data_IF_233895740467
#
_entry.id   IF_233895740467
#
_cell.length_a   1.000
_cell.length_b   1.000
_cell.length_c   1.000
_cell.angle_alpha   90.00
_cell.angle_beta   90.00
_cell.angle_gamma   90.00
#
_symmetry.space_group_name_H-M   'P 1'
#
loop_
_entity.id
_entity.type
_entity.pdbx_description
1 polymer ?
#
# COMPACT_ATOMS: atom_id res chain seq x y z
N UNK A 1 1.09 18.14 22.06
CA UNK A 1 0.57 16.70 21.49
C UNK A 1 0.72 15.52 22.57
N UNK A 2 -0.20 15.01 22.78
CA UNK A 2 0.38 13.42 23.18
C UNK A 2 0.82 12.65 22.63
N UNK A 3 1.67 11.06 23.16
CA UNK A 3 1.46 9.77 22.74
C UNK A 3 0.58 9.48 21.27
N UNK A 4 -0.69 9.78 22.00
CA UNK A 4 -2.27 8.87 21.50
C UNK A 4 -2.32 9.55 20.17
N UNK A 5 -2.56 10.96 20.63
CA UNK A 5 -2.43 12.21 19.50
C UNK A 5 -1.37 11.52 18.55
N UNK A 6 -0.32 11.26 18.45
CA UNK A 6 0.90 10.96 17.28
C UNK A 6 0.51 9.40 17.02
N UNK A 7 -0.13 8.60 17.78
CA UNK A 7 0.14 7.38 16.88
C UNK A 7 -1.80 7.44 16.66
N UNK A 8 -2.63 8.15 16.32
CA UNK A 8 -3.93 8.62 15.56
C UNK A 8 -3.54 9.26 14.98
N UNK A 9 -2.42 9.44 13.86
CA UNK A 9 -2.26 9.88 12.59
C UNK A 9 -2.52 12.06 12.94
N UNK A 10 -2.82 12.23 13.71
CA UNK A 10 -2.81 13.64 13.82
C UNK A 10 -1.41 14.39 13.89
N UNK A 11 -0.62 14.20 13.64
CA UNK A 11 1.22 14.97 13.46
C UNK A 11 0.78 15.96 12.27
N UNK A 12 0.48 15.26 11.10
CA UNK A 12 0.15 16.63 9.53
C UNK A 12 -0.60 17.63 10.44
N UNK A 13 -2.31 17.36 10.48
CA UNK A 13 -2.75 18.37 10.93
C UNK A 13 -2.50 19.24 12.17
N UNK A 14 -1.79 18.50 13.09
CA UNK A 14 -1.08 19.44 13.80
C UNK A 14 -0.09 20.80 13.55
N UNK A 15 0.67 20.11 12.62
CA UNK A 15 1.72 20.77 11.86
C UNK A 15 1.34 21.79 10.78
N UNK A 16 0.06 21.17 10.16
CA UNK A 16 -0.30 22.23 9.30
C UNK A 16 -1.03 23.40 9.87
N UNK A 17 -1.61 23.44 11.31
CA UNK A 17 -2.06 24.05 11.85
C UNK A 17 -0.61 25.58 12.69
N UNK A 18 0.21 24.57 12.87
CA UNK A 18 1.19 25.66 13.48
C UNK A 18 1.94 26.09 12.60
N UNK A 19 1.73 26.06 11.21
CA UNK A 19 2.60 26.84 10.07
C UNK A 19 1.64 27.59 9.43
N UNK A 20 0.31 27.14 9.40
CA UNK A 20 -0.71 27.73 8.08
C UNK A 20 -1.92 28.41 9.07
N UNK A 21 -1.60 28.35 9.91
CA UNK A 21 -2.95 28.95 11.13
C UNK A 21 -4.11 28.30 10.55
N UNK A 22 -5.20 28.81 10.60
CA UNK A 22 -6.52 28.18 10.53
C UNK A 22 -6.87 27.41 8.54
N UNK A 23 -6.07 28.33 8.03
CA UNK A 23 -5.65 27.96 6.32
C UNK A 23 -4.94 26.45 6.19
N UNK A 24 -4.55 26.33 7.07
CA UNK A 24 -3.52 25.19 7.50
C UNK A 24 -4.46 23.86 7.71
N UNK A 25 -5.03 24.20 8.67
CA UNK A 25 -6.66 23.16 8.74
C UNK A 25 -6.97 22.53 7.80
N UNK A 26 -7.59 23.75 7.09
CA UNK A 26 -8.63 23.40 5.85
C UNK A 26 -8.25 22.78 4.50
N UNK A 27 -6.80 22.92 4.53
CA UNK A 27 -5.98 22.89 3.38
C UNK A 27 -5.60 20.93 3.76
N UNK A 28 -5.39 20.84 4.76
CA UNK A 28 -5.36 19.24 5.20
C UNK A 28 -6.86 18.49 4.95
N UNK A 29 -7.69 18.79 5.78
CA UNK A 29 -9.01 18.46 5.78
C UNK A 29 -9.39 18.05 4.01
N UNK A 30 -9.07 18.94 3.23
CA UNK A 30 -9.49 18.89 1.97
C UNK A 30 -8.78 18.03 1.31
N UNK A 31 -7.19 18.12 1.47
CA UNK A 31 -6.39 17.16 0.95
C UNK A 31 -6.73 15.96 1.31
N UNK A 32 -7.01 15.61 2.53
CA UNK A 32 -7.55 13.99 2.84
C UNK A 32 -8.90 13.54 2.09
N UNK A 33 -9.81 14.28 2.18
CA UNK A 33 -11.28 13.92 1.66
C UNK A 33 -11.30 14.13 0.41
N UNK A 34 -9.61 14.60 -0.47
CA UNK A 34 -9.88 14.82 -2.02
C UNK A 34 -8.91 13.27 -2.17
N UNK A 35 -7.93 12.93 -1.55
CA UNK A 35 -7.14 11.48 -1.31
C UNK A 35 -7.78 10.21 -0.67
N UNK A 36 -8.61 10.38 -0.06
CA UNK A 36 -9.52 9.70 0.59
C UNK A 36 -10.41 9.38 -1.01
N UNK A 37 -11.60 9.85 -1.31
CA UNK A 37 -12.12 9.96 -2.39
C UNK A 37 -11.63 9.62 -3.28
N UNK A 38 -10.73 9.70 -4.03
CA UNK A 38 -9.39 9.32 -4.95
C UNK A 38 -9.35 8.28 -4.94
N UNK A 39 -8.98 7.17 -3.80
CA UNK A 39 -8.60 5.47 -3.49
C UNK A 39 -9.91 4.87 -2.93
N UNK A 40 -10.96 5.22 -2.63
CA UNK A 40 -12.30 4.92 -2.65
C UNK A 40 -12.96 3.96 -3.70
N UNK A 41 -12.80 5.04 -4.73
CA UNK A 41 -13.41 5.38 -6.10
C UNK A 41 -12.29 4.02 -6.85
N UNK A 42 -11.26 3.95 -6.62
CA UNK A 42 -10.26 3.00 -7.07
C UNK A 42 -10.75 1.16 -6.48
N UNK A 43 -10.95 1.55 -5.36
CA UNK A 43 -10.82 0.44 -4.66
C UNK A 43 -12.59 -0.25 -4.81
N UNK A 44 -13.68 0.68 -4.95
CA UNK A 44 -15.34 0.03 -5.23
C UNK A 44 -15.21 -0.47 -6.45
N UNK A 45 -14.29 0.29 -7.58
CA UNK A 45 -14.57 -0.44 -8.97
C UNK A 45 -13.74 -1.48 -9.13
N UNK A 46 -12.82 -2.20 -8.14
CA UNK A 46 -12.03 -3.43 -8.03
C UNK A 46 -12.94 -4.44 -7.79
N UNK A 47 -13.28 -3.99 -6.16
CA UNK A 47 -14.16 -4.67 -5.76
C UNK A 47 -15.82 -5.47 -6.61
N UNK A 48 -16.52 -4.23 -6.76
CA UNK A 48 -17.28 -4.22 -8.57
C UNK A 48 -17.15 -6.16 -9.29
N UNK A 49 -15.49 -5.47 -9.72
CA UNK A 49 -15.25 -6.20 -10.62
C UNK A 49 -15.17 -7.59 -10.17
N UNK A 50 -14.33 -7.50 -9.35
CA UNK A 50 -14.07 -8.98 -8.63
C UNK A 50 -15.36 -9.67 -8.39
N UNK A 51 -16.21 -9.03 -7.49
CA UNK A 51 -17.71 -9.80 -6.71
C UNK A 51 -18.73 -10.44 -8.68
N UNK A 52 -18.68 -9.29 -9.44
CA UNK A 52 -18.80 -9.95 -10.88
C UNK A 52 -18.75 -10.76 -11.26
N UNK A 53 -17.47 -10.65 -11.86
CA UNK A 53 -16.55 -11.42 -13.13
C UNK A 53 -15.87 -12.96 -12.03
N UNK A 54 -15.50 -12.74 -10.79
CA UNK A 54 -14.71 -13.33 -10.73
C UNK A 54 -15.67 -14.28 -9.57
N UNK A 55 -16.77 -14.03 -8.74
CA UNK A 55 -18.06 -14.84 -8.13
C UNK A 55 -18.77 -14.83 -8.99
N UNK A 56 -20.27 -14.10 -9.36
CA UNK A 56 -21.24 -14.40 -10.20
C UNK A 56 -21.46 -14.79 -10.95
N UNK A 57 -20.34 -14.27 -12.04
CA UNK A 57 -20.33 -14.63 -13.39
C UNK A 57 -19.41 -15.98 -13.62
N UNK A 58 -18.83 -16.95 -12.66
CA UNK A 58 -17.65 -17.70 -12.66
C UNK A 58 -18.54 -19.03 -11.81
N UNK A 59 -19.29 -18.29 -10.58
CA UNK A 59 -19.81 -19.61 -10.24
C UNK A 59 -21.77 -19.93 -10.12
N UNK A 60 -21.94 -18.42 -10.40
CA UNK A 60 -23.63 -18.59 -10.02
C UNK A 60 -24.15 -18.51 -11.94
N UNK A 61 -23.85 -17.57 -12.60
CA UNK A 61 -24.10 -17.68 -14.10
C UNK A 61 -22.73 -17.27 -15.17
N UNK A 62 -22.49 -17.99 -15.81
CA UNK A 62 -21.56 -18.06 -17.07
C UNK A 62 -22.00 -17.51 -17.74
N UNK A 63 -23.17 -17.19 -18.05
CA UNK A 63 -24.26 -16.36 -19.20
C UNK A 63 -24.93 -15.02 -18.77
N UNK A 64 -24.28 -14.61 -17.59
CA UNK A 64 -24.43 -13.22 -16.92
C UNK A 64 -24.16 -12.03 -17.98
N UNK A 65 -25.95 -11.42 -18.64
CA UNK A 65 -25.77 -10.78 -19.58
C UNK A 65 -25.69 -9.16 -18.76
N UNK A 66 -25.92 -8.07 -19.37
CA UNK A 66 -25.18 -6.62 -18.99
C UNK A 66 -26.09 -5.95 -17.90
N UNK A 67 -27.26 -6.49 -17.55
CA UNK A 67 -28.60 -5.53 -16.80
C UNK A 67 -27.98 -6.92 -15.22
N UNK A 68 -27.53 -7.82 -15.75
CA UNK A 68 -27.65 -8.55 -14.10
C UNK A 68 -25.78 -8.37 -13.85
N UNK A 69 -25.09 -8.40 -14.75
CA UNK A 69 -23.48 -8.08 -14.43
C UNK A 69 -23.73 -6.72 -13.61
N UNK A 70 -24.34 -5.16 -14.38
CA UNK A 70 -24.24 -4.21 -12.95
C UNK A 70 -25.52 -4.19 -12.25
N UNK A 71 -26.37 -4.87 -11.88
CA UNK A 71 -27.29 -5.35 -10.73
C UNK A 71 -26.13 -5.74 -9.43
N UNK A 72 -25.44 -7.08 -9.46
CA UNK A 72 -24.50 -7.37 -9.03
C UNK A 72 -23.39 -6.81 -8.71
N UNK A 73 -23.04 -6.06 -9.47
CA UNK A 73 -21.92 -4.79 -9.46
C UNK A 73 -22.13 -4.40 -8.35
N UNK A 74 -23.34 -3.87 -8.39
CA UNK A 74 -23.86 -2.88 -7.20
C UNK A 74 -24.47 -3.23 -5.75
N UNK A 75 -24.47 -4.29 -6.00
CA UNK A 75 -25.04 -5.23 -4.71
C UNK A 75 -23.58 -5.49 -4.20
N UNK A 76 -22.75 -6.08 -4.93
CA UNK A 76 -20.96 -6.25 -4.18
C UNK A 76 -20.73 -5.02 -3.27
N UNK A 77 -21.03 -3.59 -4.04
CA UNK A 77 -20.41 -2.42 -3.70
C UNK A 77 -20.95 -2.51 -2.21
N UNK A 78 -22.53 -2.37 -1.98
CA UNK A 78 -23.00 -2.20 -1.08
C UNK A 78 -22.83 -3.23 -0.14
N UNK A 79 -22.73 -4.82 -0.15
CA UNK A 79 -22.35 -5.37 0.57
C UNK A 79 -21.01 -5.39 1.01
N UNK A 80 -19.79 -4.99 0.25
CA UNK A 80 -18.69 -4.27 0.98
C UNK A 80 -18.06 -3.17 1.66
N UNK A 81 -19.04 -2.08 1.35
CA UNK A 81 -19.08 -1.13 1.80
C UNK A 81 -20.04 -1.02 3.45
N UNK A 82 -20.93 -2.27 3.84
CA UNK A 82 -21.53 -2.73 4.74
C UNK A 82 -20.47 -3.50 5.69
N UNK A 83 -20.11 -4.34 4.84
CA UNK A 83 -18.66 -5.20 5.71
C UNK A 83 -17.65 -4.52 6.21
N UNK A 84 -17.04 -3.68 5.26
CA UNK A 84 -16.01 -2.63 5.43
C UNK A 84 -16.06 -1.60 7.22
N UNK A 85 -17.51 -0.81 6.73
CA UNK A 85 -18.06 -0.16 7.78
C UNK A 85 -17.92 -1.20 8.95
N UNK A 86 -18.85 -2.46 9.34
CA UNK A 86 -18.65 -3.01 10.57
C UNK A 86 -17.35 -3.77 10.63
N UNK A 87 -16.44 -3.77 9.95
CA UNK A 87 -15.03 -4.12 10.54
C UNK A 87 -14.34 -3.02 11.27
N UNK A 88 -15.01 -2.36 10.75
CA UNK A 88 -13.77 -0.59 10.91
C UNK A 88 -14.69 -0.17 12.32
N UNK A 89 -15.73 -0.39 12.52
CA UNK A 89 -16.39 -0.48 13.59
C UNK A 89 -15.83 -1.17 14.85
N UNK A 90 -15.94 -2.56 14.08
CA UNK A 90 -14.96 -3.88 15.20
C UNK A 90 -14.00 -3.33 15.39
N UNK A 91 -12.98 -2.58 14.81
CA UNK A 91 -11.35 -2.35 15.51
C UNK A 91 -11.17 -1.25 16.38
N UNK A 92 -12.53 -0.33 15.78
CA UNK A 92 -12.71 0.88 16.87
C UNK A 92 -12.98 0.53 18.41
N UNK A 93 -14.25 0.10 18.37
CA UNK A 93 -14.73 -1.00 19.57
C UNK A 93 -13.43 -1.79 20.51
N UNK A 94 -12.17 -2.37 19.74
CA UNK A 94 -11.50 -3.26 20.00
C UNK A 94 -9.85 -2.47 20.79
N UNK A 95 -9.93 -0.98 20.52
CA UNK A 95 -8.94 0.12 20.97
C UNK A 95 -8.28 0.28 20.02
N UNK A 96 -8.06 -0.30 18.38
CA UNK A 96 -7.18 -0.17 17.86
C UNK A 96 -6.91 0.94 17.42
N UNK A 97 -5.76 1.69 16.83
CA UNK A 97 -5.77 3.19 16.45
C UNK A 97 -4.81 2.96 14.70
N UNK A 98 -4.77 4.10 14.24
CA UNK A 98 -3.98 4.04 13.32
C UNK A 98 -2.36 3.72 12.87
N UNK A 99 -1.68 3.82 13.58
CA UNK A 99 -0.25 3.56 13.62
C UNK A 99 -1.12 1.86 13.89
N UNK A 100 -1.30 0.90 14.63
CA UNK A 100 -1.71 -0.45 14.74
C UNK A 100 -2.27 -0.70 13.44
N UNK A 101 -3.16 -0.17 12.60
CA UNK A 101 -3.76 -0.88 11.57
C UNK A 101 -2.60 -0.39 10.33
N UNK A 102 -1.88 0.93 10.51
CA UNK A 102 -0.81 0.87 9.33
C UNK A 102 0.32 0.05 9.91
N UNK A 103 0.77 -0.69 11.17
CA UNK A 103 1.80 -1.52 10.84
C UNK A 103 1.31 -3.13 10.65
N UNK A 104 0.17 -3.53 10.92
CA UNK A 104 -0.78 -5.10 10.50
C UNK A 104 -1.06 -5.38 9.39
N UNK A 105 -1.36 -4.19 8.56
CA UNK A 105 -1.99 -4.60 7.14
C UNK A 105 -0.59 -5.12 6.00
N UNK A 106 0.59 -4.45 6.32
CA UNK A 106 1.83 -5.35 5.42
C UNK A 106 1.73 -6.57 5.84
N UNK A 107 1.62 -7.79 7.16
CA UNK A 107 1.22 -8.71 7.58
C UNK A 107 0.46 -9.65 6.86
N UNK A 108 -0.83 -8.35 6.40
CA UNK A 108 -2.26 -9.86 5.72
C UNK A 108 -2.19 -9.20 4.34
N UNK A 109 -0.82 -8.24 4.18
CA UNK A 109 -0.91 -7.94 2.20
C UNK A 109 -0.17 -8.98 1.65
N UNK A 110 1.06 -8.96 2.26
CA UNK A 110 2.06 -9.42 1.57
C UNK A 110 2.46 -11.13 1.04
N UNK A 111 1.59 -12.30 1.58
CA UNK A 111 1.43 -13.42 1.07
C UNK A 111 1.61 -13.16 -0.38
N UNK A 112 0.54 -12.71 -0.87
CA UNK A 112 0.46 -13.15 -2.54
C UNK A 112 1.26 -12.37 -3.60
N UNK A 113 1.90 -11.96 -3.14
CA UNK A 113 3.39 -11.03 -4.51
C UNK A 113 4.09 -11.85 -5.08
N UNK A 114 4.83 -13.03 -4.07
CA UNK A 114 5.76 -13.64 -5.18
C UNK A 114 4.72 -14.95 -6.05
N UNK A 115 4.03 -15.47 -5.55
CA UNK A 115 2.97 -16.14 -6.12
C UNK A 115 2.13 -15.23 -7.15
N UNK A 116 1.94 -15.01 -7.36
CA UNK A 116 1.49 -14.14 -8.35
C UNK A 116 2.20 -13.17 -9.61
N UNK A 117 3.73 -12.96 -9.06
CA UNK A 117 4.80 -12.48 -9.85
C UNK A 117 5.02 -14.06 -10.59
N UNK A 118 4.99 -14.89 -10.15
CA UNK A 118 5.71 -16.57 -10.38
C UNK A 118 4.55 -17.05 -10.94
N UNK A 119 3.33 -16.82 -11.19
CA UNK A 119 2.29 -17.13 -12.02
C UNK A 119 2.08 -16.87 -13.87
N UNK A 120 2.92 -15.22 -13.22
CA UNK A 120 3.14 -14.64 -14.67
C UNK A 120 4.53 -14.84 -15.42
N UNK A 121 5.40 -15.30 -14.73
CA UNK A 121 6.90 -15.39 -15.24
C UNK A 121 7.54 -16.92 -15.40
N UNK A 122 6.71 -17.98 -14.72
CA UNK A 122 7.16 -19.39 -14.29
C UNK A 122 6.02 -20.35 -15.06
N UNK A 123 6.73 -20.58 -16.40
CA UNK A 123 5.74 -21.73 -16.65
C UNK A 123 5.18 -22.68 -15.98
N UNK A 124 6.28 -23.26 -15.13
CA UNK A 124 6.08 -24.99 -14.26
C UNK A 124 5.41 -24.38 -13.26
N UNK A 125 4.69 -23.51 -12.80
CA UNK A 125 4.07 -23.38 -11.36
C UNK A 125 2.65 -23.69 -11.77
N UNK A 126 2.37 -24.70 -10.29
CA UNK A 126 1.36 -25.09 -10.76
C UNK A 126 0.50 -24.28 -9.76
N UNK A 127 -1.08 -24.70 -10.58
CA UNK A 127 -2.51 -23.62 -9.96
C UNK A 127 -2.65 -23.38 -8.60
N UNK A 128 -2.26 -24.97 -8.30
CA UNK A 128 -2.61 -25.15 -6.43
C UNK A 128 -1.19 -24.68 -5.49
N UNK A 129 0.04 -25.02 -6.17
CA UNK A 129 0.77 -24.65 -5.02
C UNK A 129 1.32 -22.98 -5.55
N UNK A 130 0.74 -21.90 -6.11
CA UNK A 130 0.21 -20.28 -6.53
C UNK A 130 -1.09 -20.15 -4.96
N UNK A 131 -1.66 -21.02 -5.22
CA UNK A 131 -2.75 -20.86 -3.65
C UNK A 131 -2.39 -21.31 -2.57
N UNK A 132 -1.65 -22.23 -2.07
CA UNK A 132 -1.53 -22.86 -0.85
C UNK A 132 -0.39 -22.11 -0.40
N UNK A 133 0.54 -21.46 -1.53
CA UNK A 133 2.14 -20.90 -0.86
C UNK A 133 1.57 -19.57 -0.63
N UNK A 134 0.44 -18.82 -0.87
CA UNK A 134 -0.01 -17.49 -0.23
C UNK A 134 -1.06 -18.22 0.90
N UNK A 135 -1.48 -18.81 1.07
CA UNK A 135 -2.40 -19.15 2.33
C UNK A 135 -1.28 -19.93 3.55
N UNK A 136 -0.26 -20.45 2.97
CA UNK A 136 0.51 -20.60 3.85
C UNK A 136 1.78 -19.44 4.65
N UNK A 137 1.81 -19.03 3.60
CA UNK A 137 2.45 -17.68 3.86
C UNK A 137 1.61 -16.49 4.67
N UNK A 138 0.64 -16.40 4.61
CA UNK A 138 -0.25 -15.40 5.71
C UNK A 138 -0.66 -16.48 6.26
N UNK A 139 -0.81 -17.74 7.23
CA UNK A 139 -0.61 -18.42 8.45
C UNK A 139 0.67 -18.57 9.02
N UNK A 140 2.03 -18.27 8.21
CA UNK A 140 3.38 -17.86 9.08
C UNK A 140 3.63 -16.17 9.63
N UNK A 141 2.92 -15.42 8.67
CA UNK A 141 3.23 -14.63 8.72
C UNK A 141 2.32 -13.68 9.95
N UNK A 142 1.14 -14.57 10.50
CA UNK A 142 0.45 -13.76 11.46
C UNK A 142 0.91 -14.75 12.78
N UNK A 143 1.33 -16.45 12.11
CA UNK A 143 2.28 -17.16 13.69
C UNK A 143 3.38 -16.42 14.03
N UNK A 144 4.07 -15.35 13.19
CA UNK A 144 5.22 -14.77 13.39
C UNK A 144 5.10 -13.55 13.92
N UNK A 145 3.88 -12.95 13.58
CA UNK A 145 3.36 -11.40 14.37
C UNK A 145 2.99 -11.62 15.69
N UNK A 146 2.18 -12.76 15.93
CA UNK A 146 1.58 -13.13 17.31
C UNK A 146 2.86 -13.35 17.76
N UNK A 147 3.25 -14.42 17.43
CA UNK A 147 4.31 -15.02 18.45
C UNK A 147 5.46 -13.80 18.56
N UNK A 148 6.07 -13.19 17.82
CA UNK A 148 6.79 -12.27 17.94
C UNK A 148 6.37 -11.53 19.36
N UNK A 149 5.27 -10.95 19.10
CA UNK A 149 4.37 -10.14 20.28
C UNK A 149 4.62 -10.41 21.90
N UNK A 150 3.77 -12.03 21.26
CA UNK A 150 4.42 -13.02 22.93
C UNK A 150 6.05 -13.18 23.07
N UNK A 151 6.66 -13.54 22.07
CA UNK A 151 7.93 -13.80 22.44
C UNK A 151 9.14 -12.04 22.90
N UNK A 152 8.56 -11.01 22.36
CA UNK A 152 9.37 -9.66 23.01
C UNK A 152 8.70 -8.72 24.08
N UNK A 153 7.24 -8.87 24.14
CA UNK A 153 6.88 -8.50 25.33
C UNK A 153 5.76 -9.28 26.13
N UNK A 154 5.58 -10.31 26.72
CA UNK A 154 5.35 -11.40 27.07
C UNK A 154 3.91 -11.74 27.33
N UNK A 155 2.98 -10.85 25.84
CA UNK A 155 1.71 -10.42 25.79
C UNK A 155 1.17 -10.55 24.62
N UNK A 156 0.25 -11.20 24.11
CA UNK A 156 -0.96 -10.97 22.82
C UNK A 156 -1.53 -10.00 23.44
N UNK A 157 -2.05 -8.65 23.09
CA UNK A 157 -2.37 -7.84 23.42
C UNK A 157 -2.42 -6.92 22.06
N UNK A 158 -3.36 -5.81 21.90
CA UNK A 158 -3.31 -4.64 21.03
C UNK A 158 -2.35 -3.99 21.00
N UNK A 159 -1.45 -3.53 21.99
CA UNK A 159 -0.04 -2.50 22.37
C UNK A 159 1.00 -3.59 21.90
N UNK A 160 1.31 -4.96 22.55
CA UNK A 160 2.06 -5.33 21.71
C UNK A 160 2.17 -5.70 19.62
N UNK A 161 1.42 -6.25 19.95
CA UNK A 161 1.29 -6.37 18.56
C UNK A 161 1.21 -5.09 17.45
N UNK A 162 0.71 -4.36 18.03
CA UNK A 162 1.08 -2.62 17.25
C UNK A 162 2.65 -2.33 17.25
N UNK A 163 3.63 -2.86 17.84
CA UNK A 163 4.37 -2.58 18.38
C UNK A 163 5.48 -2.81 16.67
N UNK A 164 6.31 -1.72 16.29
CA UNK A 164 6.71 -1.70 15.14
C UNK A 164 7.66 -3.26 14.54
N UNK A 165 8.19 -4.34 16.04
CA UNK A 165 9.18 -4.79 15.74
C UNK A 165 8.51 -6.75 15.55
N UNK A 166 7.16 -6.87 16.04
CA UNK A 166 6.37 -7.44 15.82
C UNK A 166 6.08 -8.02 14.85
N UNK A 167 5.59 -6.48 13.95
CA UNK A 167 4.31 -5.88 12.41
C UNK A 167 5.69 -6.28 11.83
N UNK A 168 7.43 -5.70 11.75
CA UNK A 168 7.97 -6.12 10.81
C UNK A 168 8.53 -7.27 10.50
N UNK A 169 9.06 -8.40 11.45
CA UNK A 169 8.99 -10.00 11.55
C UNK A 169 7.78 -10.58 10.97
N UNK A 170 6.37 -10.50 11.67
CA UNK A 170 5.21 -10.89 10.48
C UNK A 170 5.09 -10.35 9.15
N UNK A 171 5.56 -8.86 8.64
CA UNK A 171 5.61 -8.70 7.50
C UNK A 171 6.47 -9.18 6.24
N UNK A 172 7.79 -9.21 6.90
CA UNK A 172 8.90 -9.90 6.35
C UNK A 172 8.91 -11.97 6.49
N UNK A 173 8.15 -12.09 7.03
CA UNK A 173 7.66 -13.78 7.03
C UNK A 173 6.50 -13.86 6.14
N UNK A 174 5.49 -13.48 6.30
CA UNK A 174 4.35 -12.93 5.37
C UNK A 174 4.89 -12.90 3.95
N UNK A 175 5.95 -12.07 3.64
CA UNK A 175 6.44 -11.92 2.17
C UNK A 175 7.57 -12.99 1.69
N UNK A 176 8.29 -13.30 2.38
CA UNK A 176 9.30 -14.46 2.25
C UNK A 176 9.07 -15.49 1.57
N UNK A 177 8.18 -15.89 3.24
CA UNK A 177 8.30 -17.38 3.58
C UNK A 177 7.05 -17.75 1.78
N UNK A 178 6.22 -17.81 1.58
CA UNK A 178 5.38 -17.75 0.25
C UNK A 178 6.37 -18.33 -1.14
N UNK A 179 7.44 -17.35 -0.89
CA UNK A 179 8.67 -17.64 -2.15
C UNK A 179 8.98 -19.42 -1.64
N UNK A 180 9.46 -19.59 -0.51
CA UNK A 180 9.59 -20.81 -0.29
C UNK A 180 8.88 -21.91 -0.83
N UNK A 181 7.98 -21.51 -0.10
CA UNK A 181 6.67 -22.84 -0.80
C UNK A 181 6.22 -22.67 -1.96
N UNK A 182 6.10 -21.90 -2.66
CA UNK A 182 5.84 -21.73 -4.35
C UNK A 182 6.81 -22.14 -4.90
N UNK A 183 7.68 -22.35 -4.51
CA UNK A 183 9.50 -23.10 -5.03
C UNK A 183 9.32 -24.25 -5.10
N UNK A 184 9.27 -24.68 -3.79
CA UNK A 184 9.40 -26.35 -3.20
C UNK A 184 7.98 -26.61 -4.15
N UNK A 185 6.93 -26.34 -3.89
CA UNK A 185 5.76 -26.99 -4.09
C UNK A 185 5.33 -26.96 -5.75
N UNK A 186 5.90 -26.05 -6.23
CA UNK A 186 6.20 -26.32 -8.07
C UNK A 186 7.17 -27.03 -8.52
N UNK A 187 7.89 -27.48 -7.53
CA UNK A 187 9.24 -28.60 -8.06
C UNK A 187 8.18 -29.81 -7.54
N UNK A 188 7.65 -30.29 -6.96
CA UNK A 188 7.02 -31.57 -6.30
C UNK A 188 5.69 -31.71 -7.67
N UNK A 189 5.29 -30.59 -8.12
CA UNK A 189 3.85 -30.65 -8.79
C UNK A 189 4.08 -29.97 -9.67
N UNK A 190 4.82 -29.76 -11.03
CA UNK A 190 4.86 -28.80 -11.90
C UNK A 190 3.52 -28.57 -13.26
N UNK A 191 3.58 -28.13 -13.10
CA UNK A 191 2.51 -27.50 -14.55
C UNK A 191 3.34 -27.23 -15.37
N UNK A 192 3.24 -27.50 -16.50
CA UNK A 192 3.78 -27.05 -17.98
C UNK A 192 2.95 -26.31 -18.84
N UNK A 193 2.31 -25.03 -17.79
CA UNK A 193 1.64 -24.20 -19.13
C UNK A 193 1.95 -23.83 -20.54
N UNK A 194 1.24 -23.88 -21.38
CA UNK A 194 1.37 -23.29 -22.31
C UNK A 194 0.70 -21.74 -22.61
N UNK A 195 1.82 -20.82 -22.94
CA UNK A 195 1.82 -19.24 -23.13
C UNK A 195 0.96 -18.91 -23.78
N UNK A 196 0.62 -19.46 -25.22
CA UNK A 196 -0.16 -19.46 -26.61
C UNK A 196 -1.61 -19.20 -26.12
N UNK A 197 -2.00 -20.26 -25.49
CA UNK A 197 -3.65 -20.09 -24.50
C UNK A 197 -3.96 -18.98 -23.74
N UNK A 198 -3.21 -18.09 -23.62
CA UNK A 198 -3.85 -16.63 -23.59
C UNK A 198 -3.76 -15.57 -24.45
N UNK A 199 -3.59 -15.93 -25.88
CA UNK A 199 -4.02 -15.17 -27.49
C UNK A 199 -5.21 -15.75 -27.70
N UNK A 200 -5.84 -16.93 -27.26
CA UNK A 200 -7.12 -17.57 -27.51
C UNK A 200 -8.32 -17.16 -26.65
N UNK A 201 -8.14 -16.36 -25.84
CA UNK A 201 -9.12 -15.85 -24.87
C UNK A 201 -9.99 -14.70 -24.50
N UNK A 202 -10.85 -14.43 -25.95
CA UNK A 202 -11.61 -13.39 -26.03
C UNK A 202 -12.02 -12.67 -24.93
N UNK A 203 -11.88 -11.97 -24.61
CA UNK A 203 -12.40 -10.36 -23.81
C UNK A 203 -13.56 -10.29 -23.56
N UNK A 204 -14.40 -11.09 -22.79
CA UNK A 204 -15.90 -11.22 -23.25
C UNK A 204 -16.65 -10.02 -22.46
N UNK A 205 -16.48 -8.88 -22.98
CA UNK A 205 -16.81 -7.02 -23.09
C UNK A 205 -17.10 -7.24 -24.71
N UNK A 206 -16.30 -7.44 -25.61
CA UNK A 206 -16.29 -7.05 -26.81
C UNK A 206 -17.86 -7.76 -27.51
N UNK A 207 -18.32 -8.79 -27.15
CA UNK A 207 -19.17 -9.14 -27.61
C UNK A 207 -20.62 -7.92 -27.73
N UNK A 208 -20.55 -7.44 -26.47
CA UNK A 208 -21.54 -6.41 -25.77
C UNK A 208 -22.02 -5.54 -25.67
N UNK A 209 -20.56 -4.49 -26.25
CA UNK A 209 -20.69 -2.72 -25.99
C UNK A 209 -20.92 -2.26 -27.16
N UNK A 210 -20.85 -3.01 -28.23
CA UNK A 210 -21.12 -3.05 -29.79
C UNK A 210 -22.57 -2.38 -29.90
N UNK A 211 -23.53 -3.42 -29.37
CA UNK A 211 -25.28 -2.70 -29.67
C UNK A 211 -26.14 -1.74 -28.80
N UNK A 212 -24.89 -1.16 -27.60
CA UNK A 212 -25.35 0.05 -26.45
C UNK A 212 -24.87 1.54 -26.60
N UNK A 213 -23.92 1.53 -27.27
CA UNK A 213 -22.96 2.97 -27.72
C UNK A 213 -23.50 3.19 -29.11
N UNK A 214 -24.39 2.78 -29.84
CA UNK A 214 -24.73 3.19 -31.17
C UNK A 214 -25.69 4.28 -30.68
N UNK A 215 -26.23 4.31 -29.75
CA UNK A 215 -27.53 5.14 -29.73
C UNK A 215 -27.51 6.53 -29.21
N UNK A 216 -26.02 6.49 -28.36
CA UNK A 216 -26.06 8.44 -28.47
C UNK A 216 -24.44 8.87 -28.91
N UNK A 217 -25.47 9.55 -30.20
CA UNK A 217 -25.16 11.03 -30.97
C UNK A 217 -24.88 12.50 -29.92
N UNK A 218 -23.35 12.63 -29.71
CA UNK A 218 -22.85 13.94 -29.17
C UNK A 218 -21.67 14.23 -29.64
N UNK A 219 -21.12 14.95 -30.51
CA UNK A 219 -19.97 15.26 -30.66
C UNK A 219 -18.60 15.22 -29.70
N UNK A 220 -17.47 14.76 -30.96
CA UNK A 220 -16.07 14.63 -30.40
C UNK A 220 -15.61 15.48 -29.40
N UNK A 221 -15.59 15.18 -28.25
CA UNK A 221 -13.80 15.50 -27.21
C UNK A 221 -13.32 13.94 -26.93
N UNK A 222 -12.27 13.46 -27.43
CA UNK A 222 -11.23 12.59 -27.37
C UNK A 222 -10.72 13.00 -25.98
N UNK A 223 -11.96 12.53 -24.91
CA UNK A 223 -11.43 11.92 -23.73
C UNK A 223 -11.16 10.38 -23.39
N UNK A 224 -9.71 9.88 -23.37
CA UNK A 224 -9.37 9.14 -22.56
C UNK A 224 -10.57 8.17 -22.32
N UNK A 225 -10.96 7.37 -23.74
CA UNK A 225 -11.46 5.98 -23.88
C UNK A 225 -10.76 4.91 -22.90
N UNK A 226 -11.43 4.85 -21.44
CA UNK A 226 -11.00 3.59 -20.84
C UNK A 226 -10.69 2.36 -21.57
N UNK A 227 -9.41 1.80 -21.16
CA UNK A 227 -9.52 0.92 -22.18
C UNK A 227 -7.91 0.28 -22.00
N UNK A 228 -7.21 0.40 -21.27
CA UNK A 228 -5.74 0.12 -21.06
C UNK A 228 -5.29 -1.29 -21.46
N UNK A 229 -5.99 -2.10 -21.53
CA UNK A 229 -6.04 -3.77 -22.55
C UNK A 229 -6.42 -3.85 -23.66
N UNK A 230 -7.68 -2.88 -24.69
CA UNK A 230 -7.28 -2.70 -26.16
C UNK A 230 -6.70 -3.34 -27.11
N UNK A 231 -5.33 -2.55 -26.70
CA UNK A 231 -4.29 -2.30 -27.38
C UNK A 231 -3.24 -3.12 -27.13
N UNK A 232 -3.40 -4.30 -26.83
CA UNK A 232 -2.76 -5.09 -26.24
C UNK A 232 -2.56 -6.37 -27.63
N UNK A 233 -3.50 -6.85 -28.06
CA UNK A 233 -3.99 -7.64 -28.79
C UNK A 233 -3.46 -8.38 -30.40
N UNK A 234 -2.28 -7.25 -30.22
CA UNK A 234 -1.35 -6.99 -31.64
C UNK A 234 -0.34 -6.68 -31.64
N UNK A 235 0.74 -7.76 -30.35
CA UNK A 235 1.71 -7.56 -30.43
C UNK A 235 2.91 -8.28 -31.38
N UNK A 236 3.15 -7.14 -32.69
CA UNK A 236 4.12 -7.77 -33.74
C UNK A 236 5.07 -7.66 -32.81
N UNK A 237 5.93 -8.41 -32.38
CA UNK A 237 7.25 -8.07 -31.53
C UNK A 237 8.42 -7.79 -32.30
N UNK A 238 8.39 -6.24 -32.74
CA UNK A 238 9.16 -5.59 -33.14
C UNK A 238 10.63 -5.61 -31.97
N UNK A 239 11.72 -5.53 -32.93
CA UNK A 239 12.98 -6.01 -32.29
C UNK A 239 13.30 -4.32 -31.16
N UNK A 240 12.86 -3.13 -31.39
CA UNK A 240 12.43 -2.00 -30.57
C UNK A 240 11.73 -2.22 -29.08
N UNK A 241 10.66 -3.50 -28.89
CA UNK A 241 10.29 -3.61 -27.68
C UNK A 241 10.74 -4.12 -26.72
N UNK A 242 12.04 -4.59 -27.27
CA UNK A 242 12.75 -5.61 -26.40
C UNK A 242 13.67 -4.21 -25.82
N UNK A 243 14.00 -3.17 -26.34
CA UNK A 243 14.83 -2.12 -26.05
C UNK A 243 14.25 -1.37 -25.13
N UNK A 244 12.91 -0.97 -25.49
CA UNK A 244 12.09 0.29 -24.38
C UNK A 244 11.95 -1.28 -23.15
N UNK A 245 11.57 -2.18 -23.28
CA UNK A 245 11.79 -3.25 -22.12
C UNK A 245 12.86 -3.12 -20.97
N UNK A 246 13.82 -3.16 -21.73
CA UNK A 246 15.37 -2.58 -20.98
C UNK A 246 15.41 -1.58 -20.51
N UNK A 247 14.89 -0.62 -21.17
CA UNK A 247 14.92 0.79 -20.15
C UNK A 247 13.72 0.90 -19.30
N UNK A 248 12.69 0.36 -19.44
CA UNK A 248 11.68 0.40 -18.25
C UNK A 248 12.27 -0.49 -17.10
N UNK A 249 12.68 -1.77 -17.34
CA UNK A 249 13.53 -2.61 -15.93
C UNK A 249 14.38 -1.56 -15.28
N UNK A 250 15.37 -0.88 -16.28
CA UNK A 250 16.03 -0.08 -15.83
C UNK A 250 15.98 0.81 -15.04
N UNK A 251 14.74 1.67 -15.26
CA UNK A 251 14.42 2.82 -14.83
C UNK A 251 12.96 2.26 -13.54
N UNK A 252 12.79 1.21 -13.73
CA UNK A 252 12.52 0.75 -12.33
C UNK A 252 13.16 -0.18 -11.60
N UNK A 253 14.20 -0.70 -11.61
CA UNK A 253 15.19 -0.63 -10.91
C UNK A 253 15.47 0.53 -10.00
N UNK A 254 16.28 1.38 -11.12
CA UNK A 254 16.45 2.64 -10.39
C UNK A 254 16.20 3.19 -9.86
N UNK A 255 14.51 3.80 -10.11
CA UNK A 255 13.58 4.03 -9.06
C UNK A 255 12.92 3.09 -7.70
N UNK A 256 13.20 2.29 -7.65
CA UNK A 256 12.92 1.32 -6.44
C UNK A 256 14.74 1.38 -5.61
N UNK A 257 15.77 0.84 -6.08
CA UNK A 257 16.73 1.16 -5.20
C UNK A 257 16.94 2.77 -4.84
N UNK A 258 16.81 3.46 -6.11
CA UNK A 258 16.99 5.59 -5.64
C UNK A 258 16.20 5.60 -4.14
N UNK A 259 14.86 5.48 -4.26
CA UNK A 259 13.39 5.70 -2.94
C UNK A 259 13.62 4.97 -1.88
N UNK A 260 13.80 3.82 -2.46
CA UNK A 260 13.65 2.40 -1.43
C UNK A 260 14.96 2.55 -0.70
N UNK A 261 15.77 1.94 -1.46
CA UNK A 261 17.19 1.65 -0.36
C UNK A 261 18.28 2.89 0.02
N UNK A 262 18.23 4.00 -1.49
CA UNK A 262 19.54 4.72 -1.80
C UNK A 262 19.36 6.17 -0.97
N UNK A 263 17.78 6.73 -0.44
CA UNK A 263 17.26 7.47 0.02
C UNK A 263 17.40 7.16 1.95
N UNK A 264 16.96 5.94 1.96
CA UNK A 264 16.91 5.39 3.62
C UNK A 264 18.30 5.05 4.45
N UNK A 265 18.78 3.91 3.60
CA UNK A 265 20.12 3.73 4.08
C UNK A 265 21.15 4.58 4.22
N UNK A 266 21.39 5.92 3.94
CA UNK A 266 22.43 6.98 4.21
C UNK A 266 21.92 7.67 4.93
N UNK A 267 20.43 7.91 5.59
CA UNK A 267 19.60 8.43 6.36
C UNK A 267 20.43 7.96 7.71
N UNK A 268 19.37 6.49 7.70
CA UNK A 268 19.96 5.57 8.88
C UNK A 268 21.54 5.43 9.64
N UNK A 269 22.61 5.01 8.29
CA UNK A 269 23.52 5.51 8.64
C UNK A 269 24.08 6.60 9.19
N UNK A 270 23.74 7.43 8.14
CA UNK A 270 23.97 8.93 9.08
C UNK A 270 24.14 9.30 10.39
N UNK A 271 22.90 8.52 10.85
CA UNK A 271 22.07 7.95 12.48
C UNK A 271 21.22 10.13 12.13
N UNK A 272 20.65 10.54 10.98
CA UNK A 272 19.93 11.48 10.60
C UNK A 272 19.18 11.83 12.08
N UNK A 273 18.99 12.94 12.66
CA UNK A 273 18.29 13.45 13.48
C UNK A 273 17.67 14.60 12.99
N UNK A 274 16.38 14.84 12.53
CA UNK A 274 15.71 16.02 12.36
C UNK A 274 15.57 16.92 13.51
N UNK A 275 17.12 17.80 13.28
CA UNK A 275 16.75 19.14 14.36
C UNK A 275 16.39 20.17 14.12
N UNK A 276 15.98 20.32 15.02
CA UNK A 276 15.06 21.97 15.47
C UNK A 276 14.41 23.17 14.41
N UNK A 277 16.06 23.09 14.31
CA UNK A 277 17.07 24.22 13.45
C UNK A 277 16.89 23.76 11.90
N UNK A 278 16.60 22.27 11.61
CA UNK A 278 16.40 22.50 10.05
C UNK A 278 14.75 22.66 9.85
N UNK A 279 14.10 21.76 10.70
CA UNK A 279 12.88 22.10 10.76
C UNK A 279 12.29 23.19 10.79
N UNK A 280 12.91 24.42 11.99
CA UNK A 280 11.84 26.15 11.62
C UNK A 280 12.72 26.54 11.03
N UNK A 281 13.79 26.18 10.27
CA UNK A 281 14.54 26.91 8.98
C UNK A 281 13.58 26.32 7.84
N UNK A 282 13.69 25.02 7.84
CA UNK A 282 13.30 24.90 6.49
C UNK A 282 11.79 25.02 5.83
N UNK A 283 10.83 25.35 7.09
CA UNK A 283 9.65 25.17 7.26
C UNK A 283 9.53 26.96 7.10
N UNK A 284 10.47 28.10 7.65
CA UNK A 284 10.48 29.55 7.41
C UNK A 284 10.67 29.62 5.83
N UNK A 285 11.34 29.14 5.26
CA UNK A 285 11.78 29.25 4.10
C UNK A 285 10.77 28.25 2.75
N UNK A 286 10.26 27.12 2.89
CA UNK A 286 9.11 26.83 2.50
C UNK A 286 7.75 27.69 2.60
N UNK A 287 7.12 28.33 3.86
CA UNK A 287 6.40 29.32 4.19
C UNK A 287 6.48 30.72 3.38
N UNK A 288 7.42 30.82 3.11
CA UNK A 288 8.06 32.40 2.19
C UNK A 288 8.38 32.12 1.01
N UNK A 289 8.54 30.66 0.26
CA UNK A 289 9.03 30.79 -1.17
C UNK A 289 10.17 31.01 -1.37
N UNK A 290 11.17 31.10 -0.43
CA UNK A 290 12.20 31.45 -0.98
C UNK A 290 13.55 30.12 -1.38
N UNK A 291 14.16 30.16 -2.39
CA UNK A 291 15.14 29.26 -2.77
C UNK A 291 16.25 28.62 -1.75
N UNK A 292 16.69 27.59 -1.28
CA UNK A 292 17.83 27.34 -0.71
C UNK A 292 19.48 28.01 -1.09
N UNK A 293 19.78 29.13 -0.73
CA UNK A 293 21.59 29.19 -0.96
C UNK A 293 21.88 28.05 -0.42
N UNK A 294 22.98 27.60 -1.23
CA UNK A 294 23.78 26.48 -1.09
C UNK A 294 24.36 26.37 0.38
N UNK A 295 25.09 27.45 1.19
CA UNK A 295 25.85 28.21 1.50
C UNK A 295 26.44 27.57 3.11
N UNK A 296 24.79 27.21 3.62
CA UNK A 296 24.98 27.08 5.12
C UNK A 296 23.91 26.04 5.63
N UNK A 297 24.53 25.04 5.28
CA UNK A 297 24.13 23.63 5.84
C UNK A 297 25.45 23.12 6.71
N UNK A 298 25.23 23.42 8.03
CA UNK A 298 26.02 23.10 8.68
C UNK A 298 25.62 21.70 9.54
N UNK A 299 26.39 20.79 9.06
CA UNK A 299 25.92 19.23 9.80
C UNK A 299 26.55 19.24 10.98
N UNK A 300 25.23 18.80 11.79
CA UNK A 300 25.38 18.83 13.09
C UNK A 300 25.91 17.00 13.20
N UNK A 301 27.19 16.96 13.42
CA UNK A 301 27.73 15.46 13.75
C UNK A 301 27.44 14.76 14.95
N UNK A 302 26.78 14.42 16.17
CA UNK A 302 26.59 13.85 17.15
C UNK A 302 28.37 13.15 17.96
N UNK A 303 28.51 13.61 19.04
CA UNK A 303 29.31 13.04 19.73
C UNK A 303 28.58 12.51 20.69
N UNK A 304 29.45 11.00 20.79
CA UNK A 304 28.43 9.92 21.64
C UNK A 304 28.45 9.87 23.20
N UNK A 305 27.36 10.23 23.64
CA UNK A 305 26.93 9.97 25.03
C UNK A 305 25.49 9.17 25.14
N UNK A 306 25.55 8.20 26.24
CA UNK A 306 24.99 7.18 26.08
C UNK A 306 23.33 7.11 26.37
N UNK A 307 22.43 5.84 25.87
CA UNK A 307 21.13 5.49 26.15
C UNK A 307 21.44 5.22 27.58
N UNK A 308 21.30 5.80 28.77
CA UNK A 308 20.43 4.94 30.30
C UNK A 308 19.28 5.67 30.20
N UNK A 309 18.07 4.67 30.31
CA UNK A 309 16.93 4.83 30.31
C UNK A 309 16.03 5.46 31.65
N UNK A 310 15.52 6.50 32.01
CA UNK A 310 14.85 7.22 33.12
C UNK A 310 13.40 7.27 32.87
N UNK A 311 12.61 6.74 33.31
CA UNK A 311 11.57 7.17 34.54
C UNK A 311 11.51 8.58 34.73
N UNK A 312 10.16 8.44 34.60
CA UNK A 312 9.58 9.49 35.58
C UNK A 312 9.96 11.24 35.86
N UNK A 313 9.49 12.01 35.96
CA UNK A 313 9.35 13.76 35.86
C UNK A 313 9.34 13.65 37.98
N UNK A 314 10.89 13.73 38.58
CA UNK A 314 10.53 14.35 39.77
C UNK A 314 11.10 15.88 40.10
N UNK A 315 10.17 16.54 40.81
CA UNK A 315 10.27 17.96 40.90
C UNK A 315 11.54 18.99 40.69
N UNK A 316 11.33 20.37 40.59
CA UNK A 316 11.76 21.40 41.32
C UNK A 316 13.03 21.98 40.49
N UNK A 317 13.11 23.33 40.56
CA UNK A 317 14.44 24.25 40.27
C UNK A 317 13.63 25.45 39.90
N UNK A 318 13.54 26.52 39.96
CA UNK A 318 12.69 27.64 39.60
C UNK A 318 14.29 28.81 38.59
N UNK A 319 13.92 29.34 37.63
CA UNK A 319 14.74 30.12 37.88
C UNK A 319 14.00 31.58 36.30
N UNK A 320 13.41 32.46 37.66
CA UNK A 320 12.82 33.57 37.00
C UNK A 320 14.16 34.44 36.09
N UNK A 321 13.34 35.23 34.86
CA UNK A 321 14.22 36.41 34.27
C UNK A 321 13.46 37.40 34.05
N UNK A 322 13.65 38.32 34.90
CA UNK A 322 13.42 39.71 34.94
C UNK A 322 13.62 40.55 34.50
N UNK A 323 12.89 41.37 33.40
CA UNK A 323 13.25 42.39 32.86
C UNK A 323 13.58 41.92 31.28
#
# INVERSE_FOLDING_TARGET
MTSSEVTNGLVLPYVAVAVAGKGGAVAVLLMTFMAITSTLSAQVIAVSSIFTFDFYRTYINKNAGNKDVIRWSHLGVVLFAAFSAGLTAAFNYGGTNMGWTLYMIGVVTCPGIFPLILTILWNKQSSSAAVISAVAGLATGLGVWLGAAQALFGEVSVDSTGQTLPCMYGTVASALSPLLYTIILSLIWPDNYDWTRFTDEKLVLDSDTSTEESRRKEPTRESSKGGVLSDASEVVHDQTDLRWQKYAFLWSCFSFFGIWILWPLPMYGAKYIFSKAIMDRGLNYMAVGKLVDPGTVSFVRRKETNYQGVTQPTETGSMKYTE
#
